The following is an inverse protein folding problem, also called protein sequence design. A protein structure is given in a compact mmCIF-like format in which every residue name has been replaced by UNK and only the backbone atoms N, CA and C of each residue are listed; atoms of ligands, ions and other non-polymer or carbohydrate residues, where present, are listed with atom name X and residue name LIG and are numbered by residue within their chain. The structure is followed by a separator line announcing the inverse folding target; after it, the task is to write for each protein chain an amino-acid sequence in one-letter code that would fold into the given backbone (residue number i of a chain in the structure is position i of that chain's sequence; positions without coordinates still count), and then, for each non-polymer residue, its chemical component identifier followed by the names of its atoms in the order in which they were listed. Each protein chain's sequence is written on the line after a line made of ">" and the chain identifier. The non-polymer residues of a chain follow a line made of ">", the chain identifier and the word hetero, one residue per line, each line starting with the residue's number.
data_IF_590292420632
#
_entry.id   IF_590292420632
#
_cell.length_a   1.000
_cell.length_b   1.000
_cell.length_c   1.000
_cell.angle_alpha   90.00
_cell.angle_beta   90.00
_cell.angle_gamma   90.00
#
_symmetry.space_group_name_H-M   'P 1'
#
loop_
_entity.id
_entity.type
_entity.pdbx_description
1 polymer ?
#
# COMPACT_ATOMS: atom_id res chain seq x y z
N UNK A 1 -57.69 14.10 -61.00
CA UNK A 1 -59.05 15.12 -60.60
C UNK A 1 -58.73 15.88 -59.16
N UNK A 2 -57.61 16.90 -58.92
CA UNK A 2 -58.48 18.22 -58.96
C UNK A 2 -58.85 18.75 -57.74
N UNK A 3 -58.46 20.03 -57.05
CA UNK A 3 -58.76 21.02 -56.38
C UNK A 3 -58.68 20.59 -54.65
N UNK A 4 -57.74 20.71 -53.93
CA UNK A 4 -58.06 22.76 -53.19
C UNK A 4 -59.05 22.86 -52.68
N UNK A 5 -59.07 23.78 -51.19
CA UNK A 5 -59.37 24.58 -51.06
C UNK A 5 -59.11 24.71 -49.65
N UNK A 6 -57.98 26.23 -49.14
CA UNK A 6 -57.70 26.81 -47.91
C UNK A 6 -59.13 27.30 -47.10
N UNK A 7 -58.94 26.95 -45.54
CA UNK A 7 -59.37 28.64 -45.00
C UNK A 7 -58.92 28.26 -43.76
N UNK A 8 -58.28 29.20 -42.86
CA UNK A 8 -57.76 29.35 -42.03
C UNK A 8 -58.91 29.77 -40.67
N UNK A 9 -58.62 29.64 -39.71
CA UNK A 9 -58.81 30.83 -38.48
C UNK A 9 -58.27 30.75 -36.94
N UNK A 10 -57.81 31.71 -36.39
CA UNK A 10 -56.66 32.03 -35.60
C UNK A 10 -57.05 31.31 -33.91
N UNK A 11 -56.33 30.97 -33.01
CA UNK A 11 -56.06 30.70 -31.79
C UNK A 11 -54.76 30.88 -31.46
N UNK A 12 -53.85 32.43 -30.60
CA UNK A 12 -52.90 32.53 -30.35
C UNK A 12 -52.82 32.43 -28.53
N UNK A 13 -52.41 31.25 -28.52
CA UNK A 13 -51.64 31.38 -26.80
C UNK A 13 -49.97 31.31 -26.76
N UNK A 14 -49.59 31.70 -26.22
CA UNK A 14 -47.97 32.08 -25.89
C UNK A 14 -47.18 30.83 -25.37
N UNK A 15 -46.18 31.04 -25.61
CA UNK A 15 -44.80 30.47 -25.00
C UNK A 15 -44.10 29.04 -24.72
N UNK A 16 -42.83 29.01 -25.92
CA UNK A 16 -42.11 28.76 -24.77
C UNK A 16 -40.74 28.49 -25.75
N UNK A 17 -40.03 29.69 -26.26
CA UNK A 17 -38.94 29.43 -27.14
C UNK A 17 -37.59 28.21 -25.88
N UNK A 18 -37.17 27.14 -26.54
CA UNK A 18 -36.50 26.70 -26.00
C UNK A 18 -35.08 26.76 -26.54
N UNK A 19 -34.62 27.45 -25.80
CA UNK A 19 -33.32 27.85 -26.04
C UNK A 19 -32.40 26.78 -25.88
N UNK A 20 -31.59 26.69 -27.19
CA UNK A 20 -30.69 25.33 -27.22
C UNK A 20 -29.33 26.05 -26.50
N UNK A 21 -29.46 25.93 -25.48
CA UNK A 21 -28.10 26.25 -24.85
C UNK A 21 -27.36 24.68 -25.75
N UNK A 22 -26.32 25.59 -26.47
CA UNK A 22 -25.11 24.48 -26.86
C UNK A 22 -24.33 24.87 -25.65
N UNK A 23 -24.04 24.31 -24.74
CA UNK A 23 -22.88 23.78 -23.68
C UNK A 23 -22.13 23.26 -24.59
N UNK A 24 -20.70 24.28 -25.03
CA UNK A 24 -20.01 23.86 -25.32
C UNK A 24 -19.30 23.10 -23.94
N UNK A 25 -19.42 21.74 -23.35
CA UNK A 25 -18.42 21.12 -22.94
C UNK A 25 -17.25 21.46 -23.39
N UNK A 26 -16.29 22.65 -22.79
CA UNK A 26 -15.13 22.55 -22.00
C UNK A 26 -14.79 20.71 -21.55
N UNK A 27 -13.97 20.52 -22.12
CA UNK A 27 -13.36 18.83 -21.96
C UNK A 27 -13.21 19.41 -20.44
N UNK A 28 -13.85 18.92 -19.81
CA UNK A 28 -13.85 19.28 -18.19
C UNK A 28 -12.41 18.06 -18.16
N UNK A 29 -11.33 19.10 -17.78
CA UNK A 29 -10.07 18.19 -17.26
C UNK A 29 -10.64 17.50 -15.93
N UNK A 30 -10.12 15.95 -16.53
CA UNK A 30 -10.49 15.01 -15.54
C UNK A 30 -9.41 15.72 -14.49
N UNK A 31 -9.76 16.47 -13.53
CA UNK A 31 -8.99 16.50 -12.46
C UNK A 31 -9.46 15.48 -11.68
N UNK A 32 -7.81 14.56 -12.00
CA UNK A 32 -7.73 13.21 -11.19
C UNK A 32 -7.37 13.29 -9.78
N UNK A 33 -8.69 13.61 -9.01
CA UNK A 33 -8.86 13.19 -7.63
C UNK A 33 -7.77 11.70 -7.79
N UNK A 34 -7.04 11.05 -7.54
CA UNK A 34 -6.78 9.93 -7.11
C UNK A 34 -7.27 9.34 -6.27
N UNK A 35 -8.01 8.55 -6.58
CA UNK A 35 -9.13 7.65 -5.44
C UNK A 35 -7.98 6.70 -5.02
N UNK A 36 -7.65 6.31 -4.01
CA UNK A 36 -6.67 5.12 -2.70
C UNK A 36 -6.79 3.84 -3.76
N UNK A 37 -5.53 3.61 -4.70
CA UNK A 37 -5.78 2.37 -5.72
C UNK A 37 -4.69 1.19 -5.00
N UNK A 38 -4.60 0.24 -5.17
CA UNK A 38 -3.31 -0.30 -4.30
C UNK A 38 -2.22 -0.28 -5.47
N UNK A 39 -1.01 -0.26 -4.31
CA UNK A 39 -0.20 0.21 -5.08
C UNK A 39 0.87 -0.64 -4.94
N UNK A 40 0.89 -1.97 -4.39
CA UNK A 40 1.88 -3.42 -4.44
C UNK A 40 1.85 -3.60 -3.33
N UNK A 41 2.37 -4.98 -3.83
CA UNK A 41 1.96 -6.43 -2.68
C UNK A 41 3.50 -6.62 -1.98
N UNK A 42 3.65 -6.95 -0.53
CA UNK A 42 4.38 -7.13 -0.23
C UNK A 42 4.22 -8.78 0.61
N UNK A 43 5.63 -9.12 1.32
CA UNK A 43 5.55 -10.29 1.99
C UNK A 43 6.74 -10.35 2.60
N UNK A 44 6.60 -10.90 4.09
CA UNK A 44 7.47 -10.35 5.19
C UNK A 44 7.50 -11.52 6.05
N UNK A 45 8.22 -11.30 6.68
CA UNK A 45 8.50 -12.36 8.42
C UNK A 45 8.15 -10.93 9.37
N UNK A 46 7.49 -11.24 10.55
CA UNK A 46 7.64 -10.62 11.60
C UNK A 46 8.18 -11.67 13.01
N UNK A 47 9.35 -10.52 13.26
CA UNK A 47 10.20 -11.61 14.46
C UNK A 47 9.59 -10.63 15.76
N UNK A 48 9.61 -11.23 16.81
CA UNK A 48 8.67 -11.51 18.25
C UNK A 48 10.00 -11.38 19.18
N UNK A 49 9.78 -10.72 20.21
CA UNK A 49 10.23 -11.90 21.45
C UNK A 49 9.20 -11.23 22.62
N UNK A 50 8.35 -12.47 22.84
CA UNK A 50 7.32 -12.35 23.67
C UNK A 50 7.27 -11.84 25.46
N UNK A 51 8.84 -11.98 25.77
CA UNK A 51 9.74 -11.53 27.13
C UNK A 51 9.52 -9.92 27.08
N UNK A 52 9.93 -9.41 26.27
CA UNK A 52 9.95 -8.23 25.98
C UNK A 52 8.96 -7.05 25.15
N UNK A 53 8.66 -8.06 24.46
CA UNK A 53 7.43 -7.18 23.42
C UNK A 53 8.10 -6.38 22.25
N UNK A 54 9.73 -6.80 21.74
CA UNK A 54 10.13 -6.31 21.02
C UNK A 54 9.76 -6.99 19.58
N UNK A 55 9.29 -6.51 18.85
CA UNK A 55 8.99 -6.37 17.06
C UNK A 55 9.80 -5.36 16.12
N UNK A 56 10.11 -6.39 15.04
CA UNK A 56 11.07 -6.16 13.86
C UNK A 56 9.85 -6.70 12.61
N UNK A 57 9.63 -6.46 11.70
CA UNK A 57 9.49 -6.34 10.32
C UNK A 57 10.58 -6.66 9.23
N UNK A 58 10.87 -7.58 8.70
CA UNK A 58 11.75 -7.58 7.55
C UNK A 58 10.75 -7.71 6.18
N UNK A 59 10.90 -7.95 5.09
CA UNK A 59 9.90 -8.33 3.82
C UNK A 59 10.85 -7.68 2.84
N UNK A 60 9.79 -7.68 1.94
CA UNK A 60 10.18 -7.01 0.47
C UNK A 60 8.91 -6.84 -0.63
N UNK A 61 8.97 -6.18 -1.49
CA UNK A 61 8.16 -5.45 -2.54
C UNK A 61 7.93 -6.94 -3.55
N UNK A 62 6.58 -7.49 -3.84
CA UNK A 62 6.67 -8.59 -4.51
C UNK A 62 5.80 -7.54 -6.16
N UNK A 63 5.13 -6.69 -6.16
CA UNK A 63 4.93 -5.79 -7.15
C UNK A 63 4.55 -4.34 -6.52
N UNK A 64 4.54 -3.45 -7.48
CA UNK A 64 4.30 -1.71 -7.08
C UNK A 64 4.05 -1.62 -8.40
N UNK A 65 2.47 -0.75 -8.26
CA UNK A 65 2.09 -0.23 -9.13
C UNK A 65 2.48 0.63 -9.61
N UNK A 66 2.86 1.38 -11.10
CA UNK A 66 3.65 2.10 -11.77
C UNK A 66 5.02 2.30 -12.23
N UNK A 67 5.30 0.67 -11.56
CA UNK A 67 7.18 -0.21 -11.74
C UNK A 67 6.39 -1.26 -12.66
N UNK A 68 6.96 -1.08 -14.15
CA UNK A 68 7.02 -2.01 -15.13
C UNK A 68 7.89 -2.93 -14.85
N UNK A 69 8.83 -2.89 -14.59
CA UNK A 69 10.25 -3.76 -14.72
C UNK A 69 10.31 -4.66 -13.53
N UNK A 70 10.41 -6.02 -13.75
CA UNK A 70 10.50 -6.92 -12.39
C UNK A 70 11.58 -6.56 -11.05
N UNK A 71 10.87 -6.68 -9.61
CA UNK A 71 11.16 -6.37 -8.85
C UNK A 71 12.14 -7.42 -8.53
N UNK A 72 12.27 -8.54 -9.27
CA UNK A 72 13.10 -9.67 -8.64
C UNK A 72 14.23 -9.73 -9.82
N UNK A 73 15.61 -10.33 -9.15
CA UNK A 73 16.45 -10.45 -10.51
C UNK A 73 16.54 -11.87 -10.14
N UNK A 74 15.86 -12.87 -10.74
CA UNK A 74 15.22 -14.06 -10.88
C UNK A 74 14.21 -14.70 -10.73
N UNK A 75 13.98 -15.91 -10.09
CA UNK A 75 12.75 -16.44 -9.53
C UNK A 75 12.07 -15.85 -8.30
N UNK A 76 11.21 -15.30 -8.21
CA UNK A 76 10.18 -14.55 -6.86
C UNK A 76 10.49 -15.29 -5.64
N UNK A 77 10.99 -14.91 -4.97
CA UNK A 77 11.51 -14.72 -3.52
C UNK A 77 12.72 -13.86 -2.92
N UNK A 78 12.69 -13.83 -1.03
CA UNK A 78 13.62 -12.95 -0.36
C UNK A 78 14.94 -12.98 -1.38
N UNK A 79 15.37 -13.67 -1.92
CA UNK A 79 16.72 -13.60 -2.07
C UNK A 79 17.18 -12.89 -3.20
N UNK A 80 15.87 -12.85 -4.07
CA UNK A 80 16.29 -12.34 -5.89
C UNK A 80 15.79 -10.64 -5.63
N UNK A 81 14.93 -10.15 -4.28
CA UNK A 81 14.64 -9.29 -4.29
C UNK A 81 14.72 -8.00 -4.68
N UNK A 82 15.25 -6.93 -5.16
CA UNK A 82 15.55 -5.82 -5.59
C UNK A 82 15.43 -5.03 -4.97
N UNK A 83 14.07 -4.64 -4.13
CA UNK A 83 13.22 -3.64 -3.30
C UNK A 83 12.94 -4.59 -1.87
N UNK A 84 13.60 -4.48 -1.11
CA UNK A 84 13.51 -4.64 0.40
C UNK A 84 12.96 -3.53 1.47
N UNK A 85 12.25 -4.01 2.27
CA UNK A 85 12.18 -3.36 3.82
C UNK A 85 12.50 -3.78 4.91
N UNK A 86 12.88 -3.16 6.10
CA UNK A 86 12.90 -3.12 7.46
C UNK A 86 12.59 -2.04 8.48
N UNK A 87 11.85 -2.46 8.90
CA UNK A 87 11.21 -1.61 10.11
C UNK A 87 12.67 -1.53 11.11
N UNK A 88 12.38 -0.27 12.20
CA UNK A 88 13.57 0.06 13.05
C UNK A 88 12.64 -1.05 14.37
N UNK A 89 13.54 -1.74 15.40
CA UNK A 89 12.62 -2.17 16.25
C UNK A 89 11.68 -1.35 17.12
N UNK A 90 10.84 -1.78 17.37
CA UNK A 90 9.17 -1.58 18.11
C UNK A 90 8.50 -2.01 18.95
N UNK A 91 7.45 -1.68 19.59
CA UNK A 91 7.17 -2.90 20.87
C UNK A 91 5.67 -2.83 20.10
N UNK A 92 5.20 -4.20 20.89
CA UNK A 92 3.94 -4.63 21.06
C UNK A 92 3.66 -5.27 22.53
N UNK A 93 2.30 -4.79 22.89
CA UNK A 93 1.33 -4.92 23.79
C UNK A 93 0.31 -5.92 23.90
N UNK A 94 0.05 -7.00 24.32
CA UNK A 94 -1.45 -7.38 24.23
C UNK A 94 -2.32 -6.92 25.20
N UNK A 95 -3.54 -7.12 24.59
CA UNK A 95 -4.58 -6.54 25.46
C UNK A 95 -5.24 -7.83 25.80
N UNK A 96 -6.36 -7.63 26.83
CA UNK A 96 -7.10 -8.89 27.71
C UNK A 96 -7.73 -9.48 26.62
N UNK A 97 -7.89 -10.79 26.52
CA UNK A 97 -8.55 -11.27 25.41
C UNK A 97 -10.25 -10.95 25.29
N UNK A 98 -10.66 -10.29 24.24
CA UNK A 98 -11.95 -10.49 23.88
C UNK A 98 -13.01 -11.81 23.16
N UNK A 99 -13.02 -13.10 24.11
CA UNK A 99 -13.48 -13.70 23.50
C UNK A 99 -12.46 -14.64 23.12
N UNK A 100 -12.76 -15.11 21.70
CA UNK A 100 -11.65 -15.52 20.47
C UNK A 100 -10.96 -14.63 19.84
N UNK A 101 -10.98 -13.18 20.01
CA UNK A 101 -10.04 -12.00 19.45
C UNK A 101 -9.49 -12.10 20.22
N UNK A 102 -7.88 -11.89 19.98
CA UNK A 102 -6.63 -11.28 20.64
C UNK A 102 -6.53 -10.20 20.10
N UNK A 103 -6.02 -8.94 20.82
CA UNK A 103 -5.79 -7.77 20.39
C UNK A 103 -4.57 -7.43 20.73
N UNK A 104 -3.67 -6.96 19.98
CA UNK A 104 -2.16 -6.52 20.78
C UNK A 104 -1.83 -5.03 19.80
N UNK A 105 -1.48 -4.03 20.76
CA UNK A 105 -1.90 -2.91 20.26
C UNK A 105 0.17 -2.42 20.09
N UNK A 106 -0.15 -2.11 19.38
CA UNK A 106 1.94 -1.90 18.03
C UNK A 106 1.74 -0.46 18.32
N UNK A 107 3.16 -0.27 18.93
CA UNK A 107 3.55 1.03 18.99
C UNK A 107 3.92 1.82 17.16
N UNK A 108 4.45 2.69 17.16
CA UNK A 108 4.82 3.89 16.05
C UNK A 108 6.16 2.83 15.95
N UNK A 109 6.38 3.09 14.40
CA UNK A 109 7.50 2.24 13.68
C UNK A 109 8.21 3.08 11.87
N UNK A 110 9.31 2.99 11.79
CA UNK A 110 9.61 3.60 10.63
C UNK A 110 10.60 2.28 10.38
N UNK A 111 9.75 2.18 8.77
CA UNK A 111 9.95 1.50 7.73
C UNK A 111 11.10 1.90 6.73
N UNK A 112 11.96 1.42 6.61
CA UNK A 112 13.06 2.23 5.49
C UNK A 112 13.07 0.86 4.46
N UNK A 113 12.95 1.41 2.96
CA UNK A 113 13.08 0.59 1.90
C UNK A 113 14.51 1.13 1.27
N UNK A 114 14.65 -0.54 1.07
CA UNK A 114 15.93 -0.67 0.19
C UNK A 114 16.45 -0.90 -1.49
N UNK A 115 16.88 -0.53 -2.01
CA UNK A 115 17.44 -1.04 -3.55
C UNK A 115 18.68 -1.93 -2.98
N UNK A 116 18.54 -3.00 -3.62
CA UNK A 116 19.65 -4.21 -3.72
C UNK A 116 19.56 -4.09 -5.25
N UNK A 117 21.26 -3.98 -5.57
CA UNK A 117 21.22 -4.24 -6.93
C UNK A 117 22.36 -5.67 -7.49
N UNK A 118 21.57 -6.52 -5.75
CA UNK A 118 22.91 -7.55 -5.80
C UNK A 118 22.23 -8.33 -4.65
N UNK A 119 21.15 -8.57 -5.07
CA UNK A 119 19.92 -8.96 -3.77
C UNK A 119 20.56 -10.73 -3.49
N UNK A 120 20.14 -10.92 -1.76
CA UNK A 120 20.97 -11.79 -1.61
C UNK A 120 20.01 -11.88 0.21
N UNK A 121 19.03 -11.76 0.18
CA UNK A 121 17.81 -11.55 1.48
C UNK A 121 17.63 -12.89 1.73
N UNK A 122 17.87 -12.88 2.95
CA UNK A 122 17.54 -14.49 3.81
C UNK A 122 16.49 -14.52 5.23
N UNK A 123 15.91 -15.10 5.49
CA UNK A 123 15.24 -14.73 6.60
C UNK A 123 15.74 -15.07 7.50
N UNK A 124 16.85 -15.68 7.07
CA UNK A 124 17.48 -16.35 8.77
C UNK A 124 18.68 -14.87 8.83
N UNK A 125 18.82 -14.11 8.25
CA UNK A 125 19.53 -13.41 8.77
C UNK A 125 18.76 -11.72 8.17
N UNK A 126 18.01 -10.99 8.97
CA UNK A 126 17.30 -9.72 8.48
C UNK A 126 18.58 -8.45 8.29
N UNK A 127 19.07 -8.20 8.69
CA UNK A 127 20.64 -7.53 8.15
C UNK A 127 20.91 -7.50 6.78
N UNK A 128 20.12 -8.56 5.78
CA UNK A 128 20.24 -8.75 4.31
C UNK A 128 19.36 -7.73 3.79
N UNK A 129 18.39 -7.52 4.34
CA UNK A 129 17.19 -7.08 3.72
C UNK A 129 17.56 -5.28 3.69
N UNK A 130 18.47 -5.27 4.46
CA UNK A 130 18.75 -3.63 4.64
C UNK A 130 20.14 -3.54 4.10
N UNK A 131 20.68 -4.07 3.25
CA UNK A 131 22.47 -3.95 2.87
C UNK A 131 22.61 -2.72 1.88
N UNK A 132 21.21 -2.93 1.00
CA UNK A 132 21.27 -2.30 -0.26
C UNK A 132 20.93 -0.80 0.42
N UNK A 133 21.21 0.28 -0.56
CA UNK A 133 20.99 1.60 -0.83
C UNK A 133 19.50 2.15 -0.45
N UNK A 134 19.28 2.63 1.03
CA UNK A 134 17.91 3.07 1.50
C UNK A 134 17.79 4.08 0.46
N UNK A 135 16.10 3.99 -0.09
CA UNK A 135 15.55 5.11 -1.34
C UNK A 135 14.22 5.31 -0.93
N UNK A 136 13.61 4.90 0.12
CA UNK A 136 12.80 5.77 0.88
C UNK A 136 12.38 5.10 2.48
N UNK A 137 11.41 6.37 3.18
CA UNK A 137 11.11 5.85 4.67
C UNK A 137 9.80 6.21 4.98
N UNK A 138 9.20 5.17 5.10
CA UNK A 138 7.87 5.06 5.27
C UNK A 138 7.53 5.35 7.20
N UNK A 139 7.03 6.31 7.87
CA UNK A 139 6.49 6.54 9.10
C UNK A 139 5.49 6.25 9.87
N UNK A 140 4.69 5.22 10.74
CA UNK A 140 3.48 4.62 11.21
C UNK A 140 3.15 5.80 11.54
N UNK A 141 1.83 6.23 11.19
CA UNK A 141 1.12 7.49 11.19
C UNK A 141 0.51 7.72 13.20
N UNK A 142 0.42 6.48 13.61
CA UNK A 142 0.41 6.34 15.20
C UNK A 142 0.31 4.50 15.67
N UNK A 143 -0.10 4.47 16.73
CA UNK A 143 -0.13 2.78 16.78
C UNK A 143 -1.50 2.57 16.63
N UNK A 144 -1.00 1.35 16.33
CA UNK A 144 -2.46 0.50 15.45
C UNK A 144 -2.55 -0.89 16.57
N UNK A 145 -3.97 -1.33 16.48
CA UNK A 145 -3.95 -2.63 16.49
C UNK A 145 -3.84 -3.83 15.74
N UNK A 146 -3.02 -5.27 16.58
CA UNK A 146 -3.18 -6.15 15.59
C UNK A 146 -4.48 -6.70 15.95
N UNK A 147 -5.16 -7.56 15.42
CA UNK A 147 -6.28 -9.01 15.28
C UNK A 147 -5.79 -9.83 15.23
N UNK A 148 -5.98 -10.73 16.03
CA UNK A 148 -6.07 -12.29 15.46
C UNK A 148 -6.86 -13.35 15.95
N UNK A 149 -7.55 -13.91 15.12
CA UNK A 149 -9.04 -14.72 15.01
C UNK A 149 -8.65 -16.22 14.68
N UNK A 150 -8.52 -17.14 15.57
CA UNK A 150 -8.16 -18.34 15.02
C UNK A 150 -6.65 -18.18 14.51
N UNK A 151 -6.28 -19.18 13.41
CA UNK A 151 -4.79 -19.16 13.09
C UNK A 151 -4.28 -17.74 12.12
N UNK A 152 -5.54 -17.11 11.96
CA UNK A 152 -5.42 -15.30 11.20
C UNK A 152 -4.71 -14.42 11.74
N UNK A 153 -3.69 -13.55 11.73
CA UNK A 153 -3.97 -12.83 11.94
C UNK A 153 -3.61 -11.63 10.93
N UNK A 154 -4.63 -10.17 11.74
CA UNK A 154 -5.40 -9.26 10.46
C UNK A 154 -4.65 -7.56 11.18
N UNK A 155 -4.25 -7.20 10.45
CA UNK A 155 -3.30 -5.98 10.78
C UNK A 155 -3.38 -4.27 9.64
N UNK A 156 -4.15 -3.45 9.99
CA UNK A 156 -4.48 -1.97 9.35
C UNK A 156 -4.11 -1.30 9.64
N UNK A 157 -2.85 -0.54 8.41
CA UNK A 157 -1.71 0.57 9.23
C UNK A 157 -1.88 1.50 8.30
N UNK A 158 -1.47 2.83 8.51
CA UNK A 158 -1.18 3.97 8.09
C UNK A 158 -0.01 4.61 7.97
N UNK A 159 0.68 4.94 6.84
CA UNK A 159 2.23 4.94 7.07
C UNK A 159 2.43 6.72 6.26
N UNK A 160 2.99 7.75 6.51
CA UNK A 160 3.84 8.79 6.32
C UNK A 160 4.74 8.33 5.17
N UNK A 161 5.01 9.15 3.98
CA UNK A 161 6.26 8.65 3.67
C UNK A 161 6.99 10.13 4.19
N UNK A 162 8.12 9.96 4.61
CA UNK A 162 9.55 10.98 5.64
C UNK A 162 10.25 10.87 4.75
N UNK A 163 10.68 10.05 3.66
CA UNK A 163 11.88 9.90 3.11
C UNK A 163 11.87 9.26 1.06
N UNK A 164 12.19 9.71 0.18
CA UNK A 164 12.37 9.17 -0.90
C UNK A 164 13.26 9.84 -1.81
N UNK A 165 13.83 9.14 -2.59
CA UNK A 165 14.86 9.71 -3.58
C UNK A 165 15.12 8.75 -5.00
N UNK A 166 15.84 9.43 -5.91
CA UNK A 166 15.52 8.87 -7.15
C UNK A 166 16.31 7.70 -7.36
N UNK A 167 15.72 6.72 -7.72
CA UNK A 167 16.40 5.22 -7.94
C UNK A 167 16.28 4.71 -9.30
N UNK A 168 17.50 3.77 -9.43
CA UNK A 168 17.11 3.01 -10.65
C UNK A 168 16.92 1.73 -10.68
N UNK A 169 15.52 1.01 -11.26
CA UNK A 169 15.20 -0.08 -11.47
C UNK A 169 14.83 -0.90 -12.78
N UNK A 170 15.82 -1.70 -13.47
CA UNK A 170 16.14 -1.98 -14.89
C UNK A 170 15.79 -0.55 -15.85
N UNK A 171 16.87 -0.20 -14.94
CA UNK A 171 17.01 1.68 -15.80
C UNK A 171 16.06 2.41 -16.25
N UNK A 172 15.21 2.03 -15.30
CA UNK A 172 13.84 2.93 -15.09
C UNK A 172 14.46 4.06 -14.14
N UNK A 173 13.80 5.11 -14.07
CA UNK A 173 14.43 6.25 -12.53
C UNK A 173 13.03 6.12 -12.02
N UNK A 174 12.68 5.69 -10.83
CA UNK A 174 11.98 5.41 -10.08
C UNK A 174 11.98 6.77 -8.67
N UNK A 175 10.67 7.40 -8.36
CA UNK A 175 10.63 8.27 -6.84
C UNK A 175 9.33 7.75 -6.14
N UNK A 176 9.16 6.91 -5.13
CA UNK A 176 8.27 6.57 -4.53
C UNK A 176 7.22 7.73 -4.52
N UNK A 177 7.97 9.05 -3.72
CA UNK A 177 6.98 10.79 -3.53
C UNK A 177 6.23 10.67 -5.20
N UNK A 178 6.57 10.32 -6.19
CA UNK A 178 5.75 10.47 -7.30
C UNK A 178 4.42 9.36 -7.49
N UNK A 179 4.49 8.83 -6.61
CA UNK A 179 3.42 7.18 -6.73
C UNK A 179 2.65 7.29 -5.27
N UNK A 180 3.04 7.72 -4.30
CA UNK A 180 2.78 7.62 -2.60
C UNK A 180 3.31 8.90 -1.91
N UNK A 181 2.68 10.12 -2.28
CA UNK A 181 3.48 11.30 -1.79
C UNK A 181 2.80 11.63 -0.11
N UNK A 182 1.75 10.96 -0.04
CA UNK A 182 1.04 11.38 1.65
C UNK A 182 1.38 10.10 2.05
N UNK A 183 1.91 8.80 1.54
CA UNK A 183 2.54 7.51 2.00
C UNK A 183 1.11 6.84 1.93
N UNK A 184 1.26 5.17 2.82
CA UNK A 184 0.38 4.25 2.26
C UNK A 184 -0.26 3.44 3.59
N UNK A 185 -1.32 2.77 3.09
CA UNK A 185 -2.39 2.04 3.91
C UNK A 185 -1.89 0.41 3.81
N UNK A 186 -1.63 -0.10 4.73
CA UNK A 186 -1.31 -1.29 4.41
C UNK A 186 -2.16 -2.46 4.87
N UNK A 187 -2.89 -2.94 4.39
CA UNK A 187 -3.90 -4.19 5.01
C UNK A 187 -2.84 -5.85 4.60
N UNK A 188 -2.58 -5.88 6.10
CA UNK A 188 -1.77 -6.91 6.08
C UNK A 188 -2.57 -8.59 7.15
N UNK A 189 -1.73 -9.58 6.47
CA UNK A 189 -2.26 -10.51 7.18
C UNK A 189 -1.28 -11.45 7.40
N UNK A 190 -1.13 -11.97 8.77
CA UNK A 190 -0.36 -13.40 8.90
C UNK A 190 -0.64 -14.66 9.51
N UNK A 191 -0.09 -15.63 9.70
CA UNK A 191 -0.34 -17.00 10.56
C UNK A 191 0.17 -16.61 11.80
N UNK A 192 -0.36 -17.59 13.04
CA UNK A 192 0.33 -17.71 14.39
C UNK A 192 1.15 -19.06 13.73
N UNK A 193 1.04 -19.62 12.80
CA UNK A 193 2.35 -20.82 12.66
C UNK A 193 3.48 -20.21 13.00
N UNK A 194 4.26 -20.26 14.14
CA UNK A 194 5.78 -20.49 14.07
C UNK A 194 6.03 -20.95 13.28
N UNK A 195 7.63 -19.62 13.04
CA UNK A 195 8.55 -20.08 12.01
C UNK A 195 9.84 -19.73 12.41
N UNK A 196 11.44 -20.36 12.21
CA UNK A 196 12.53 -19.98 12.74
C UNK A 196 12.85 -18.60 13.02
N UNK A 197 13.02 -18.09 14.28
CA UNK A 197 13.07 -17.04 15.02
C UNK A 197 14.91 -16.65 14.48
N UNK A 198 15.35 -15.59 15.37
CA UNK A 198 16.83 -15.09 15.07
C UNK A 198 17.02 -14.84 16.14
N UNK A 199 18.25 -14.50 16.47
CA UNK A 199 19.22 -13.11 17.61
C UNK A 199 18.75 -12.71 18.34
N UNK A 200 17.87 -12.05 19.75
CA UNK A 200 17.18 -11.04 20.13
C UNK A 200 15.28 -11.27 19.89
N UNK A 201 15.08 -12.26 18.91
CA UNK A 201 13.75 -12.35 18.73
C UNK A 201 12.92 -14.04 18.52
N UNK A 202 12.47 -14.59 19.70
CA UNK A 202 11.99 -15.95 20.01
C UNK A 202 11.41 -16.23 19.22
N UNK A 203 10.30 -15.55 18.86
CA UNK A 203 9.66 -15.77 17.12
C UNK A 203 9.73 -15.34 16.21
N UNK A 204 9.26 -15.90 15.14
CA UNK A 204 9.23 -15.18 14.16
C UNK A 204 7.87 -15.88 13.17
N UNK A 205 6.79 -14.80 12.69
CA UNK A 205 5.48 -15.41 12.14
C UNK A 205 5.75 -15.20 10.56
N UNK A 206 5.53 -15.86 9.42
CA UNK A 206 5.23 -15.70 7.93
C UNK A 206 4.04 -14.54 8.08
N UNK A 207 4.00 -13.48 6.82
CA UNK A 207 3.23 -12.32 7.12
C UNK A 207 3.20 -11.85 5.42
N UNK A 208 2.09 -10.88 5.36
CA UNK A 208 1.80 -10.50 3.62
C UNK A 208 1.17 -9.70 3.43
N UNK A 209 0.86 -8.77 2.74
CA UNK A 209 -0.40 -7.84 2.38
C UNK A 209 -0.19 -7.00 1.41
N UNK A 210 -1.08 -5.62 0.89
CA UNK A 210 -1.19 -5.06 0.28
C UNK A 210 -1.40 -3.76 0.45
N UNK A 211 -0.11 -2.49 -0.28
CA UNK A 211 -0.44 -1.01 -0.21
C UNK A 211 -1.34 -0.47 -1.17
N UNK A 212 -2.12 0.38 -0.68
CA UNK A 212 -2.78 1.74 -0.93
C UNK A 212 -2.21 2.68 -0.71
N UNK A 213 -1.92 3.22 -2.07
CA UNK A 213 -1.79 4.97 -1.80
C UNK A 213 -2.60 5.78 -1.24
N UNK A 214 -2.13 6.25 -0.12
CA UNK A 214 -3.26 7.26 0.71
C UNK A 214 -3.50 8.54 -0.58
N UNK A 215 -4.93 8.67 -0.71
CA UNK A 215 -5.52 9.89 -1.51
C UNK A 215 -5.44 10.99 -0.99
N UNK A 216 -5.39 11.94 -1.76
CA UNK A 216 -5.74 13.39 -1.17
C UNK A 216 -6.98 13.73 -0.20
#
# INVERSE_FOLDING_TARGET
>A
MLNSHKKACLGTVAGLAVMLFALSGRPQAQDSAYASWVFGDVAARVFLDPSTGKVQFVGYFADLTGIRQSLFNGAPGEATAVLTFRSNVFTARPLPSNGDVSLTLVTVAKFNVYLNTTPEGDWGNPDSFSSGQLVATFERRGPTMLAQTGPTLAHLLSFKLTYSRDFLVGGTQINLNQFAPHGLTLAAFGSNTLVSGIPGFSIALPWGGYTMAVGR
#
